data_IF_494734858780
#
_entry.id   IF_494734858780
#
_cell.length_a   1.000
_cell.length_b   1.000
_cell.length_c   1.000
_cell.angle_alpha   90.00
_cell.angle_beta   90.00
_cell.angle_gamma   90.00
#
_symmetry.space_group_name_H-M   'P 1'
#
loop_
_entity.id
_entity.type
_entity.pdbx_description
1 polymer ?
#
# COMPACT_ATOMS: atom_id res chain seq x y z
N UNK A 1 9.46 -3.80 -7.61
CA UNK A 1 9.68 -6.01 -7.24
C UNK A 1 8.51 -6.10 -8.46
N UNK A 2 9.39 -7.09 -8.92
CA UNK A 2 8.42 -8.10 -10.26
C UNK A 2 7.72 -8.74 -9.23
N UNK A 3 6.69 -9.80 -9.88
CA UNK A 3 5.59 -10.52 -9.35
C UNK A 3 5.98 -11.77 -10.24
N UNK A 4 6.39 -12.78 -8.95
CA UNK A 4 6.14 -14.13 -9.32
C UNK A 4 4.98 -14.59 -9.31
N UNK A 5 5.08 -15.91 -10.15
CA UNK A 5 3.88 -16.85 -10.39
C UNK A 5 2.85 -17.36 -9.32
N UNK A 6 3.96 -17.66 -8.49
CA UNK A 6 3.57 -18.85 -7.26
C UNK A 6 3.56 -17.44 -5.77
N UNK A 7 3.92 -16.68 -5.68
CA UNK A 7 4.43 -15.84 -4.96
C UNK A 7 4.15 -14.60 -4.90
N UNK A 8 3.18 -13.97 -3.55
CA UNK A 8 2.55 -12.42 -3.22
C UNK A 8 3.25 -12.43 -1.57
N UNK A 9 3.19 -11.05 -1.83
CA UNK A 9 3.70 -10.56 -0.81
C UNK A 9 2.54 -9.69 -0.13
N UNK A 10 2.49 -10.12 1.59
CA UNK A 10 0.81 -9.99 1.82
C UNK A 10 1.32 -8.86 3.39
N UNK A 11 0.49 -7.77 3.30
CA UNK A 11 0.60 -6.82 4.80
C UNK A 11 -0.36 -6.39 5.46
N UNK A 12 -0.26 -6.26 6.71
CA UNK A 12 -1.66 -6.14 7.79
C UNK A 12 -1.40 -4.61 7.40
N UNK A 13 -2.69 -4.17 7.90
CA UNK A 13 -2.71 -2.89 7.82
C UNK A 13 -4.16 -2.41 8.54
N UNK A 14 -3.99 -1.38 8.99
CA UNK A 14 -5.50 -0.83 9.63
C UNK A 14 -5.91 -0.27 8.47
N UNK A 15 -7.85 -0.06 8.25
CA UNK A 15 -8.32 0.37 7.47
C UNK A 15 -9.46 1.25 8.57
N UNK A 16 -9.19 2.58 8.73
CA UNK A 16 -9.92 3.29 9.52
C UNK A 16 -11.12 4.28 8.30
N UNK A 17 -12.49 4.31 8.93
CA UNK A 17 -13.26 5.08 8.73
C UNK A 17 -13.55 6.63 9.29
N UNK A 18 -13.13 7.23 8.70
CA UNK A 18 -12.96 9.07 8.87
C UNK A 18 -14.49 9.51 9.15
N UNK A 19 -14.87 10.56 9.64
CA UNK A 19 -15.98 10.90 9.32
C UNK A 19 -15.94 12.26 8.72
N UNK A 20 -17.33 12.15 7.85
CA UNK A 20 -17.00 13.92 7.11
C UNK A 20 -18.16 14.12 6.52
N UNK A 21 -18.80 15.15 6.93
CA UNK A 21 -17.74 16.26 8.52
C UNK A 21 -17.53 15.47 9.74
N UNK A 22 -16.74 16.00 10.31
CA UNK A 22 -15.99 15.35 11.20
C UNK A 22 -16.87 15.02 13.09
N UNK A 23 -18.34 16.42 12.45
CA UNK A 23 -19.23 15.91 13.66
C UNK A 23 -20.37 14.96 13.35
N UNK A 24 -20.40 14.27 12.33
CA UNK A 24 -21.51 13.38 11.71
C UNK A 24 -21.35 12.22 12.66
N UNK A 25 -22.07 11.04 12.66
CA UNK A 25 -22.34 9.83 13.67
C UNK A 25 -20.98 8.93 13.01
N UNK A 26 -21.09 7.88 13.62
CA UNK A 26 -20.25 7.10 13.00
C UNK A 26 -20.96 6.26 12.10
N UNK A 27 -20.26 5.73 10.77
CA UNK A 27 -20.57 5.05 9.79
C UNK A 27 -19.65 3.76 9.98
N UNK A 28 -20.06 2.60 10.40
CA UNK A 28 -19.78 1.37 10.54
C UNK A 28 -19.11 0.91 9.28
N UNK A 29 -18.33 0.08 8.76
CA UNK A 29 -18.01 -0.77 7.39
C UNK A 29 -19.70 -1.64 7.45
N UNK A 30 -20.10 -2.19 8.47
CA UNK A 30 -20.95 -3.02 8.10
C UNK A 30 -22.52 -1.80 6.81
N UNK A 31 -22.00 -0.83 7.87
CA UNK A 31 -23.20 0.13 6.97
C UNK A 31 -22.79 0.77 5.28
N UNK A 32 -21.83 0.46 5.20
CA UNK A 32 -20.76 1.18 4.08
C UNK A 32 -20.90 0.01 2.69
N UNK A 33 -21.10 -1.38 3.29
CA UNK A 33 -20.91 -2.69 2.42
C UNK A 33 -22.29 -2.79 1.30
N UNK A 34 -23.49 -1.96 2.11
CA UNK A 34 -24.62 -2.11 0.80
C UNK A 34 -24.51 -0.80 -0.49
N UNK A 35 -23.84 0.20 0.24
CA UNK A 35 -23.16 0.96 -1.15
C UNK A 35 -22.37 0.48 -1.74
N UNK A 36 -21.48 0.19 -1.48
CA UNK A 36 -20.32 -0.15 -2.22
C UNK A 36 -20.77 -1.71 -3.43
N UNK A 37 -21.32 -2.34 -2.48
CA UNK A 37 -22.20 -3.28 -3.60
C UNK A 37 -23.05 -2.94 -4.38
N UNK A 38 -24.23 -1.93 -4.25
CA UNK A 38 -24.67 -0.84 -5.48
C UNK A 38 -23.43 -0.60 -6.30
N UNK A 39 -22.93 0.05 -5.88
CA UNK A 39 -21.56 0.81 -6.59
C UNK A 39 -21.10 -0.71 -7.46
N UNK A 40 -20.80 -1.66 -6.78
CA UNK A 40 -20.01 -2.77 -7.68
C UNK A 40 -21.09 -3.30 -8.71
N UNK A 41 -22.08 -3.51 -8.70
CA UNK A 41 -23.31 -4.19 -9.54
C UNK A 41 -23.73 -3.18 -10.31
N UNK A 42 -23.47 -1.66 -10.28
CA UNK A 42 -23.65 -1.15 -11.46
C UNK A 42 -22.65 -0.73 -11.99
N UNK A 43 -21.58 -1.53 -12.37
CA UNK A 43 -20.01 -1.20 -12.65
C UNK A 43 -19.27 0.11 -12.54
N UNK A 44 -19.91 0.77 -11.34
CA UNK A 44 -19.84 2.13 -11.09
C UNK A 44 -18.68 2.30 -9.88
N UNK A 45 -18.11 1.63 -9.46
CA UNK A 45 -16.78 1.43 -8.63
C UNK A 45 -15.82 1.88 -9.03
N UNK A 46 -15.68 2.86 -9.78
CA UNK A 46 -14.40 3.23 -11.22
C UNK A 46 -14.17 4.45 -10.16
N UNK A 47 -12.53 4.58 -10.21
CA UNK A 47 -11.98 5.96 -9.50
C UNK A 47 -10.64 6.39 -10.94
N UNK A 48 -11.06 7.18 -11.14
CA UNK A 48 -10.01 7.80 -12.28
C UNK A 48 -9.42 8.38 -11.48
N UNK A 49 -7.73 8.59 -12.13
CA UNK A 49 -6.94 9.85 -12.02
C UNK A 49 -6.32 10.16 -12.83
N UNK A 50 -5.52 11.38 -13.00
CA UNK A 50 -4.71 12.18 -14.43
C UNK A 50 -5.88 12.15 -15.38
N UNK A 51 -6.90 12.23 -15.45
CA UNK A 51 -7.95 12.84 -16.49
C UNK A 51 -8.40 11.30 -16.94
N UNK A 52 -8.29 10.31 -16.29
CA UNK A 52 -8.88 8.99 -16.81
C UNK A 52 -7.72 7.99 -17.51
N UNK A 53 -6.20 8.58 -17.40
CA UNK A 53 -5.10 8.01 -17.80
C UNK A 53 -4.39 7.11 -16.75
N UNK A 54 -5.21 6.86 -15.22
CA UNK A 54 -5.15 5.84 -14.54
C UNK A 54 -6.32 5.55 -14.05
N UNK A 55 -6.68 3.66 -13.94
CA UNK A 55 -7.97 3.99 -13.32
C UNK A 55 -7.92 3.04 -12.08
N UNK A 56 -8.45 3.28 -11.14
CA UNK A 56 -8.40 2.34 -9.97
C UNK A 56 -10.20 1.42 -10.29
N UNK A 57 -10.28 0.15 -10.37
CA UNK A 57 -11.93 -0.20 -10.29
C UNK A 57 -11.41 -1.24 -9.16
N UNK A 58 -13.04 -1.35 -8.97
CA UNK A 58 -13.71 -3.17 -8.07
C UNK A 58 -14.15 -3.95 -9.03
N UNK A 59 -12.98 -5.15 -9.15
CA UNK A 59 -13.35 -6.24 -10.08
C UNK A 59 -14.05 -7.59 -9.50
N UNK A 60 -14.03 -7.48 -8.31
CA UNK A 60 -14.77 -8.39 -7.15
C UNK A 60 -15.19 -7.84 -5.96
N UNK A 61 -16.11 -8.23 -5.43
CA UNK A 61 -16.70 -7.84 -3.71
C UNK A 61 -17.18 -9.36 -3.77
N UNK A 62 -16.36 -9.58 -2.19
CA UNK A 62 -17.44 -10.93 -1.50
C UNK A 62 -17.43 -10.30 -0.20
N UNK A 63 -18.72 -10.65 0.51
CA UNK A 63 -19.03 -10.63 1.83
C UNK A 63 -19.14 -11.62 2.80
N UNK A 64 -18.21 -12.31 3.29
CA UNK A 64 -18.39 -13.52 4.27
C UNK A 64 -18.86 -12.90 5.27
N UNK A 65 -19.56 -13.96 6.35
CA UNK A 65 -20.03 -13.15 7.72
C UNK A 65 -19.23 -12.18 8.19
N UNK A 66 -17.92 -12.70 8.18
CA UNK A 66 -16.69 -12.26 9.27
C UNK A 66 -15.84 -11.26 8.34
N UNK A 67 -15.68 -11.42 6.88
CA UNK A 67 -14.74 -10.37 5.97
C UNK A 67 -15.07 -9.75 5.08
N UNK A 68 -14.98 -9.03 4.66
CA UNK A 68 -14.78 -8.34 3.56
C UNK A 68 -13.83 -8.46 1.80
N UNK A 69 -14.06 -8.88 1.55
CA UNK A 69 -13.02 -9.85 0.01
C UNK A 69 -13.21 -8.64 -1.03
N UNK A 70 -11.99 -7.98 -1.43
CA UNK A 70 -11.99 -7.00 -2.35
C UNK A 70 -10.61 -7.36 -3.48
N UNK A 71 -11.45 -7.59 -4.95
CA UNK A 71 -10.13 -7.25 -5.53
C UNK A 71 -10.43 -6.49 -6.43
N UNK A 72 -9.20 -5.33 -6.70
CA UNK A 72 -9.05 -4.55 -7.23
C UNK A 72 -8.47 -4.21 -8.46
N UNK A 73 -8.47 -3.55 -9.78
CA UNK A 73 -7.52 -3.65 -10.93
C UNK A 73 -6.99 -2.05 -10.96
N UNK A 74 -6.00 -2.29 -11.13
CA UNK A 74 -5.19 -0.55 -11.47
C UNK A 74 -4.71 -1.10 -13.06
N UNK A 75 -5.50 0.09 -13.97
CA UNK A 75 -4.50 0.13 -15.35
C UNK A 75 -4.03 1.56 -15.57
N UNK A 76 -2.72 1.38 -16.18
CA UNK A 76 -2.03 2.89 -16.63
C UNK A 76 -1.85 2.85 -18.04
N UNK A 77 -2.60 3.46 -18.43
CA UNK A 77 -2.57 3.79 -19.93
C UNK A 77 -0.78 4.18 -20.47
N UNK A 78 -0.33 5.12 -19.52
CA UNK A 78 0.89 5.82 -19.52
C UNK A 78 2.20 4.87 -19.42
N UNK A 79 1.95 3.68 -18.95
CA UNK A 79 2.94 2.80 -19.00
C UNK A 79 3.40 2.35 -20.17
N UNK A 80 4.89 1.90 -20.71
CA UNK A 80 5.18 1.63 -21.24
C UNK A 80 4.99 0.03 -21.95
N UNK A 81 4.27 -0.14 -23.39
CA UNK A 81 4.57 -1.47 -23.69
C UNK A 81 5.32 -2.77 -23.10
N UNK A 82 4.72 -3.68 -22.52
CA UNK A 82 5.20 -4.86 -22.19
C UNK A 82 6.52 -5.28 -23.48
N UNK A 83 7.17 -5.60 -22.87
CA UNK A 83 8.39 -6.29 -23.44
C UNK A 83 8.62 -7.81 -22.91
N UNK A 84 9.05 -8.68 -23.88
CA UNK A 84 9.30 -10.20 -23.63
C UNK A 84 10.84 -10.71 -24.37
N UNK A 85 12.16 -10.24 -23.75
CA UNK A 85 13.13 -11.23 -24.00
C UNK A 85 13.24 -12.35 -23.94
N UNK A 86 13.86 -12.89 -24.80
CA UNK A 86 14.21 -14.34 -25.03
C UNK A 86 15.61 -14.63 -24.18
N UNK A 87 15.35 -15.24 -23.03
CA UNK A 87 17.07 -15.31 -22.51
C UNK A 87 18.14 -16.10 -23.27
N UNK A 88 18.08 -16.60 -23.91
CA UNK A 88 18.94 -17.66 -24.89
C UNK A 88 19.83 -16.76 -25.93
N UNK A 89 18.41 -15.60 -26.56
CA UNK A 89 18.93 -15.23 -28.26
C UNK A 89 18.55 -13.53 -27.74
N UNK A 90 18.19 -13.39 -26.81
CA UNK A 90 18.18 -11.39 -26.81
C UNK A 90 16.87 -10.83 -27.49
N UNK A 91 16.95 -12.07 -28.19
CA UNK A 91 15.46 -11.44 -28.87
C UNK A 91 14.26 -10.86 -28.31
N UNK A 92 13.94 -9.77 -28.57
CA UNK A 92 12.27 -9.21 -28.14
C UNK A 92 11.37 -8.99 -29.08
N UNK A 93 10.63 -9.53 -28.10
CA UNK A 93 8.98 -9.12 -28.59
C UNK A 93 8.09 -8.41 -27.51
N UNK A 94 7.67 -7.37 -28.40
CA UNK A 94 6.69 -6.37 -27.77
C UNK A 94 5.32 -6.35 -28.03
N UNK A 95 4.50 -6.21 -26.90
CA UNK A 95 3.04 -6.58 -26.84
C UNK A 95 2.39 -4.95 -27.22
N UNK A 96 1.80 -4.72 -28.05
CA UNK A 96 1.49 -3.42 -28.20
C UNK A 96 0.30 -2.59 -27.35
N UNK A 97 -0.11 -1.79 -26.54
CA UNK A 97 -1.50 -1.92 -26.45
C UNK A 97 -2.18 -1.70 -27.86
N UNK A 98 -3.72 -1.88 -27.31
CA UNK A 98 -4.85 -1.35 -28.07
C UNK A 98 -5.39 -0.10 -27.43
N UNK A 99 -6.52 0.30 -28.22
CA UNK A 99 -7.22 1.25 -27.84
C UNK A 99 -8.05 1.19 -26.70
N UNK A 100 -7.92 2.31 -25.77
CA UNK A 100 -8.09 2.20 -24.39
C UNK A 100 -7.65 0.79 -23.41
N UNK A 101 -6.57 0.47 -23.57
CA UNK A 101 -5.45 -0.54 -22.79
C UNK A 101 -4.68 0.44 -22.04
N UNK A 102 -4.92 -0.19 -21.20
CA UNK A 102 -3.27 -0.01 -20.07
C UNK A 102 -2.30 -1.32 -19.76
N UNK A 103 -1.48 -0.80 -18.67
CA UNK A 103 -1.12 -1.80 -18.23
C UNK A 103 -1.80 -2.14 -16.96
N UNK A 104 -2.15 -2.89 -16.76
CA UNK A 104 -3.04 -3.80 -15.87
C UNK A 104 -2.23 -4.63 -14.78
N UNK A 105 -2.59 -4.41 -13.49
CA UNK A 105 -2.09 -4.67 -12.52
C UNK A 105 -3.81 -5.14 -11.28
N UNK A 106 -3.54 -6.23 -10.29
CA UNK A 106 -4.36 -6.55 -9.82
C UNK A 106 -3.93 -6.91 -8.16
N UNK A 107 -4.57 -6.43 -6.94
CA UNK A 107 -4.19 -6.47 -5.85
C UNK A 107 -5.73 -6.89 -5.22
N UNK A 108 -5.40 -8.16 -3.80
CA UNK A 108 -6.61 -8.31 -3.15
C UNK A 108 -6.48 -7.45 -1.76
N UNK A 109 -7.42 -7.25 -1.09
CA UNK A 109 -7.74 -6.86 0.20
C UNK A 109 -8.88 -7.34 1.04
N UNK A 110 -8.18 -7.99 2.01
CA UNK A 110 -9.20 -8.56 2.80
C UNK A 110 -9.53 -7.98 4.27
N UNK A 111 -10.42 -7.19 4.55
CA UNK A 111 -11.06 -6.49 5.95
C UNK A 111 -11.76 -7.09 6.97
N UNK A 112 -11.41 -7.40 8.23
CA UNK A 112 -12.04 -7.64 9.15
C UNK A 112 -13.51 -6.74 9.33
N UNK A 113 -14.80 -7.50 9.14
CA UNK A 113 -15.54 -6.53 9.11
C UNK A 113 -16.10 -6.12 11.15
N UNK A 114 -15.83 -6.60 11.65
CA UNK A 114 -15.59 -5.95 13.10
C UNK A 114 -14.71 -5.26 13.93
N UNK A 115 -14.69 -4.52 14.78
CA UNK A 115 -13.31 -3.56 14.77
C UNK A 115 -12.59 -4.70 15.78
N UNK A 116 -11.20 -4.34 15.97
CA UNK A 116 -10.62 -5.41 16.54
C UNK A 116 -10.42 -4.94 18.30
N UNK A 117 -10.42 -3.23 18.03
CA UNK A 117 -10.50 -2.73 19.90
C UNK A 117 -11.60 -2.13 19.44
N UNK A 118 -12.90 -2.51 21.14
CA UNK A 118 -13.85 -1.48 20.90
C UNK A 118 -14.13 -0.44 21.22
N UNK A 119 -12.53 0.13 21.62
CA UNK A 119 -12.33 1.68 21.69
C UNK A 119 -12.28 2.31 20.38
N UNK A 120 -11.74 1.74 19.70
CA UNK A 120 -11.62 2.53 18.07
C UNK A 120 -13.18 1.33 17.03
N UNK A 121 -14.14 1.83 17.27
CA UNK A 121 -15.00 1.09 16.59
C UNK A 121 -15.26 1.72 14.91
N UNK A 122 -14.26 2.30 14.61
CA UNK A 122 -13.86 3.18 13.08
C UNK A 122 -12.42 2.22 12.48
N UNK A 123 -12.41 1.65 13.06
CA UNK A 123 -10.94 0.67 12.76
C UNK A 123 -10.86 -0.40 12.93
N UNK A 124 -10.80 -1.33 11.51
CA UNK A 124 -10.56 -2.42 11.16
C UNK A 124 -9.15 -2.93 10.94
N UNK A 125 -8.70 -4.42 11.47
CA UNK A 125 -8.19 -5.23 10.42
C UNK A 125 -7.65 -5.33 9.35
N UNK A 126 -7.24 -5.44 8.65
CA UNK A 126 -7.10 -5.75 7.28
C UNK A 126 -5.72 -6.28 7.11
N UNK A 127 -5.65 -7.25 5.55
CA UNK A 127 -4.26 -7.43 4.92
C UNK A 127 -4.62 -7.05 3.30
N UNK A 128 -3.53 -6.78 2.98
CA UNK A 128 -3.68 -5.61 1.80
C UNK A 128 -2.48 -7.06 0.90
N UNK A 129 -2.61 -7.48 -0.11
CA UNK A 129 -1.90 -7.74 -1.19
C UNK A 129 -1.00 -6.63 -1.62
N UNK A 130 0.91 -6.65 -1.50
CA UNK A 130 1.52 -5.48 -2.17
C UNK A 130 1.81 -6.10 -3.56
N UNK A 131 1.18 -5.07 -4.47
CA UNK A 131 1.09 -4.65 -6.08
C UNK A 131 1.87 -3.61 -6.54
N UNK A 132 2.94 -2.97 -7.22
CA UNK A 132 3.21 -2.66 -7.38
C UNK A 132 2.64 -1.92 -8.46
N UNK A 133 2.23 -0.31 -8.15
CA UNK A 133 1.41 1.01 -8.38
C UNK A 133 -0.02 0.60 -7.78
N UNK A 134 -0.31 -0.05 -6.96
CA UNK A 134 -0.96 -0.37 -6.14
C UNK A 134 -0.97 -0.04 -5.19
N UNK A 135 -0.95 1.46 -4.66
CA UNK A 135 -0.59 1.83 -3.32
C UNK A 135 -2.05 1.82 -2.27
N UNK A 136 -1.44 2.02 -0.42
CA UNK A 136 -2.53 1.77 0.42
C UNK A 136 -3.54 3.11 0.06
N UNK A 137 -2.69 4.66 -0.36
CA UNK A 137 -3.52 6.09 -0.14
C UNK A 137 -4.06 5.74 -1.30
N UNK A 138 -3.91 5.09 -2.78
CA UNK A 138 -4.71 4.68 -3.75
C UNK A 138 -6.08 3.97 -3.77
N UNK A 139 -6.12 3.24 -3.04
CA UNK A 139 -7.17 2.12 -2.42
C UNK A 139 -8.13 3.03 -1.52
N UNK A 140 -7.77 3.72 -0.66
CA UNK A 140 -8.36 4.31 0.21
C UNK A 140 -9.16 5.50 -0.11
N UNK A 141 -8.66 6.48 -1.42
CA UNK A 141 -8.94 7.06 -1.94
C UNK A 141 -10.47 6.78 -3.23
N UNK A 142 -9.59 5.73 -3.43
CA UNK A 142 -10.78 4.74 -4.36
C UNK A 142 -12.17 4.29 -3.85
N UNK A 143 -12.18 3.82 -2.81
CA UNK A 143 -13.19 3.46 -1.32
C UNK A 143 -14.08 4.34 -0.93
N UNK A 144 -13.30 5.62 -0.80
CA UNK A 144 -13.89 6.48 -0.61
C UNK A 144 -14.58 7.51 -1.80
N UNK A 145 -14.01 6.96 -2.86
CA UNK A 145 -14.69 7.92 -4.35
C UNK A 145 -16.09 7.34 -4.28
N UNK A 146 -15.85 5.75 -4.31
CA UNK A 146 -17.06 4.83 -4.51
C UNK A 146 -18.33 4.78 -3.36
N UNK A 147 -17.97 5.79 -2.33
CA UNK A 147 -19.31 5.63 -1.66
C UNK A 147 -19.41 7.60 -1.49
N UNK A 148 -18.90 8.21 -2.53
CA UNK A 148 -19.30 9.16 -2.48
C UNK A 148 -20.68 9.63 -2.66
N UNK A 149 -21.32 8.70 -3.47
CA UNK A 149 -22.93 8.94 -3.44
C UNK A 149 -23.67 7.68 -2.41
N UNK A 150 -23.67 8.14 -1.29
CA UNK A 150 -24.32 7.57 -0.69
C UNK A 150 -25.67 8.16 0.09
N UNK A 151 -26.44 7.33 1.14
CA UNK A 151 -27.51 8.15 1.34
C UNK A 151 -27.71 8.52 2.97
N UNK A 152 -26.45 8.19 3.32
CA UNK A 152 -25.95 8.79 4.88
C UNK A 152 -26.30 10.16 4.96
N UNK A 153 -27.00 10.67 6.07
CA UNK A 153 -27.19 12.14 6.63
C UNK A 153 -27.46 12.42 8.18
N UNK A 154 -27.66 13.07 8.56
CA UNK A 154 -27.76 13.71 9.84
C UNK A 154 -28.05 14.77 10.46
N UNK A 155 -28.85 15.12 11.42
CA UNK A 155 -28.78 16.86 11.87
C UNK A 155 -28.05 16.88 12.91
N UNK A 156 -26.92 18.05 12.89
CA UNK A 156 -26.95 18.54 13.87
C UNK A 156 -27.26 18.48 15.26
N UNK A 157 -26.64 18.70 16.12
CA UNK A 157 -27.17 18.92 17.56
C UNK A 157 -27.96 20.51 17.34
N UNK A 158 -28.85 20.31 17.67
CA UNK A 158 -30.17 21.89 17.71
C UNK A 158 -30.37 22.34 16.32
N UNK A 159 -30.04 21.57 15.39
CA UNK A 159 -29.75 22.38 13.69
C UNK A 159 -31.29 21.65 13.65
N UNK A 160 -31.97 22.40 12.20
CA UNK A 160 -33.37 22.14 11.44
C UNK A 160 -32.65 21.67 10.41
N UNK A 161 -31.64 21.51 10.24
CA UNK A 161 -31.20 21.12 8.27
C UNK A 161 -30.72 19.95 8.12
N UNK A 162 -30.97 19.17 7.25
CA UNK A 162 -30.39 17.64 7.41
C UNK A 162 -29.33 17.73 6.23
N UNK A 163 -28.16 17.49 7.01
CA UNK A 163 -26.40 17.09 6.05
C UNK A 163 -26.02 15.88 5.55
N UNK A 164 -25.75 16.06 4.27
CA UNK A 164 -24.75 14.57 3.94
C UNK A 164 -24.04 14.04 4.68
N UNK A 165 -23.79 13.27 4.78
CA UNK A 165 -22.48 12.45 5.93
C UNK A 165 -21.66 11.52 4.80
N UNK A 166 -20.20 11.02 5.01
CA UNK A 166 -19.59 9.89 4.20
C UNK A 166 -18.44 9.50 5.32
N UNK A 167 -18.03 8.48 4.93
CA UNK A 167 -17.38 7.77 5.13
C UNK A 167 -15.53 8.04 4.37
N UNK A 168 -14.62 8.40 5.01
CA UNK A 168 -13.49 8.42 4.49
C UNK A 168 -12.37 7.44 5.29
N UNK A 169 -11.90 6.46 4.06
CA UNK A 169 -11.19 5.65 4.28
C UNK A 169 -9.89 5.70 4.64
N UNK A 170 -8.89 5.79 5.46
CA UNK A 170 -8.06 5.29 5.33
C UNK A 170 -7.06 4.11 5.70
N UNK A 171 -5.93 4.04 5.09
CA UNK A 171 -5.21 2.69 5.59
C UNK A 171 -3.69 2.51 5.75
N UNK A 172 -3.77 2.47 6.78
CA UNK A 172 -2.30 2.48 7.80
C UNK A 172 -1.88 1.01 8.08
N UNK A 173 -0.45 1.27 8.31
CA UNK A 173 -0.09 0.05 8.40
C UNK A 173 -0.08 -0.62 9.85
N UNK A 174 -0.16 -1.84 10.13
CA UNK A 174 -0.62 -2.46 11.48
C UNK A 174 0.74 -2.43 12.21
N UNK A 175 1.18 -1.77 13.08
CA UNK A 175 2.44 -1.78 13.55
C UNK A 175 2.85 -3.18 14.18
N UNK A 176 3.86 -4.13 13.86
CA UNK A 176 4.18 -5.26 14.64
C UNK A 176 5.44 -5.41 15.48
N UNK A 177 6.17 -4.64 15.27
CA UNK A 177 7.65 -4.44 15.88
C UNK A 177 8.18 -3.44 15.56
N UNK A 178 8.89 -3.00 16.77
CA UNK A 178 9.79 -1.41 16.80
C UNK A 178 11.18 -2.02 15.74
N UNK A 179 11.78 -1.28 14.68
CA UNK A 179 13.06 -1.46 14.74
C UNK A 179 14.03 -1.68 15.78
N UNK A 180 13.87 -1.24 17.20
CA UNK A 180 14.97 -2.26 17.89
C UNK A 180 14.64 -3.46 18.04
N UNK A 181 13.27 -3.91 18.21
CA UNK A 181 12.92 -5.63 18.37
C UNK A 181 13.18 -6.20 17.51
N UNK A 182 13.38 -5.62 16.33
CA UNK A 182 14.03 -6.58 14.65
C UNK A 182 15.21 -6.74 15.20
N UNK A 183 15.96 -5.22 15.43
CA UNK A 183 17.44 -5.11 15.86
C UNK A 183 17.88 -5.94 17.13
N UNK A 184 17.41 -6.08 18.01
CA UNK A 184 17.84 -6.91 18.93
C UNK A 184 18.18 -8.40 19.03
N UNK A 185 17.40 -9.22 18.18
CA UNK A 185 17.44 -10.43 17.89
C UNK A 185 17.67 -10.71 16.32
N UNK A 186 17.77 -9.82 15.31
CA UNK A 186 18.16 -9.87 14.06
C UNK A 186 19.36 -8.91 13.25
N UNK A 187 19.56 -8.90 12.03
CA UNK A 187 20.77 -8.29 11.66
C UNK A 187 20.49 -7.03 10.87
N UNK A 188 21.12 -5.99 10.83
CA UNK A 188 20.85 -4.80 9.54
C UNK A 188 21.28 -5.36 8.32
N UNK A 189 21.00 -5.37 7.34
CA UNK A 189 21.75 -5.61 6.31
C UNK A 189 22.54 -4.66 5.53
N UNK A 190 21.51 -3.48 5.44
CA UNK A 190 22.10 -2.51 4.52
C UNK A 190 21.11 -1.13 4.91
N UNK A 191 21.80 -0.14 4.09
CA UNK A 191 21.09 1.42 4.38
C UNK A 191 21.28 1.66 2.76
N UNK A 192 20.43 2.46 2.06
CA UNK A 192 20.20 2.79 0.78
C UNK A 192 19.22 3.77 0.81
N UNK A 193 19.99 5.56 0.34
CA UNK A 193 19.64 6.58 0.50
C UNK A 193 18.79 6.62 -0.62
N UNK A 194 17.66 7.13 -1.56
CA UNK A 194 17.77 7.52 -2.63
C UNK A 194 17.16 9.40 -2.58
N UNK A 195 17.80 9.75 -3.57
CA UNK A 195 16.91 11.72 -3.70
C UNK A 195 16.96 11.37 -5.10
N UNK A 196 15.56 11.93 -4.95
CA UNK A 196 15.36 12.69 -6.71
C UNK A 196 15.27 14.35 -7.04
N UNK A 197 16.09 14.87 -7.55
CA UNK A 197 15.82 16.12 -8.10
C UNK A 197 15.96 16.17 -9.57
N UNK A 198 15.05 17.46 -10.32
CA UNK A 198 14.59 17.78 -11.04
C UNK A 198 15.54 18.41 -11.68
N UNK A 199 16.42 18.00 -13.04
CA UNK A 199 17.62 18.83 -13.66
C UNK A 199 16.65 20.24 -14.30
N UNK A 200 17.05 20.91 -14.72
CA UNK A 200 16.42 22.26 -15.28
C UNK A 200 16.97 22.40 -17.00
N UNK A 201 17.81 21.02 -17.18
CA UNK A 201 17.88 20.50 -18.40
C UNK A 201 16.58 20.14 -19.17
N UNK A 202 15.91 20.33 -19.94
CA UNK A 202 14.91 20.26 -20.95
C UNK A 202 15.37 18.84 -21.53
N UNK A 203 14.61 18.06 -21.55
CA UNK A 203 14.79 16.62 -22.85
C UNK A 203 14.43 17.62 -24.24
N UNK A 204 14.89 16.82 -25.55
CA UNK A 204 14.94 17.12 -27.14
C UNK A 204 12.65 17.45 -27.15
N UNK A 205 12.31 16.75 -26.17
CA UNK A 205 10.53 16.84 -26.23
C UNK A 205 9.98 17.93 -24.81
N UNK A 206 11.32 18.68 -24.02
CA UNK A 206 10.58 19.77 -23.43
C UNK A 206 10.28 19.26 -22.09
N UNK A 207 10.53 17.90 -21.52
CA UNK A 207 10.05 17.65 -20.67
C UNK A 207 11.18 17.25 -19.34
N UNK A 208 10.85 18.00 -18.34
CA UNK A 208 11.93 18.38 -17.16
C UNK A 208 12.35 16.97 -16.86
N UNK A 209 13.76 16.60 -17.00
CA UNK A 209 14.37 15.59 -16.57
C UNK A 209 14.06 15.09 -14.95
N UNK A 210 14.00 14.22 -14.15
CA UNK A 210 13.97 13.99 -12.93
C UNK A 210 15.00 12.89 -12.93
N UNK A 211 16.46 13.01 -12.10
CA UNK A 211 17.51 12.36 -12.27
C UNK A 211 17.53 11.67 -10.36
N UNK A 212 17.73 10.88 -10.45
CA UNK A 212 17.61 10.10 -9.43
C UNK A 212 18.89 9.38 -8.69
N UNK A 213 19.38 10.22 -7.78
CA UNK A 213 20.57 9.68 -6.75
C UNK A 213 20.65 8.59 -5.85
N UNK A 214 21.12 7.22 -5.68
CA UNK A 214 21.24 6.12 -4.70
C UNK A 214 22.32 6.41 -4.10
N UNK A 215 22.61 6.29 -3.14
CA UNK A 215 23.41 6.16 -2.21
C UNK A 215 23.56 5.12 -1.08
N UNK A 216 24.52 3.73 -1.26
CA UNK A 216 24.49 2.59 -0.70
C UNK A 216 25.24 2.89 0.86
N UNK A 217 25.00 2.91 1.44
CA UNK A 217 26.01 3.02 2.89
C UNK A 217 25.98 1.57 3.59
N UNK A 218 27.32 1.07 3.79
CA UNK A 218 27.84 0.45 4.63
C UNK A 218 28.02 0.77 6.32
N UNK A 219 27.57 -0.13 7.37
CA UNK A 219 28.12 -0.19 8.32
C UNK A 219 28.36 -1.58 8.60
N UNK A 220 29.74 -2.07 9.76
CA UNK A 220 30.00 -2.39 10.55
C UNK A 220 29.30 -3.12 11.99
N UNK A 221 28.15 -2.23 12.29
CA UNK A 221 27.57 -1.85 13.42
C UNK A 221 25.98 -2.92 13.07
N UNK A 222 25.96 -3.92 12.97
CA UNK A 222 24.50 -4.44 12.67
C UNK A 222 23.82 -4.99 13.10
N UNK A 223 23.69 -4.93 15.02
CA UNK A 223 23.16 -5.72 15.72
C UNK A 223 22.41 -4.93 16.54
N UNK A 224 21.31 -4.70 17.23
CA UNK A 224 20.89 -4.25 18.74
C UNK A 224 21.10 -2.63 19.07
N UNK A 225 20.74 -1.98 20.27
CA UNK A 225 21.19 -0.35 20.10
C UNK A 225 21.84 0.06 18.74
N UNK A 226 23.35 -0.30 19.08
CA UNK A 226 24.17 0.22 17.80
C UNK A 226 24.17 0.59 16.62
N UNK A 227 23.33 -0.29 15.93
CA UNK A 227 22.57 -0.76 14.87
C UNK A 227 21.49 0.82 14.46
N UNK A 228 20.69 1.06 15.81
CA UNK A 228 20.07 1.71 15.42
C UNK A 228 20.52 3.44 15.47
N UNK A 229 21.85 3.45 16.50
CA UNK A 229 22.67 4.24 16.32
C UNK A 229 23.44 4.79 15.22
N UNK A 230 23.99 3.62 14.34
CA UNK A 230 24.47 3.95 12.60
C UNK A 230 23.36 3.96 12.08
N UNK A 231 21.97 3.49 12.15
CA UNK A 231 20.93 4.45 11.49
C UNK A 231 20.83 5.57 11.46
N UNK A 232 20.53 6.33 12.74
CA UNK A 232 20.30 7.93 13.12
C UNK A 232 21.04 8.64 12.83
N UNK A 233 22.72 8.11 12.26
CA UNK A 233 24.03 8.91 12.08
C UNK A 233 24.02 9.10 10.79
N UNK A 234 23.62 7.95 10.19
CA UNK A 234 23.01 7.76 8.64
C UNK A 234 22.33 8.79 8.13
N UNK A 235 20.78 8.91 9.14
CA UNK A 235 19.39 9.52 8.48
C UNK A 235 20.22 11.12 8.72
N UNK A 236 20.81 11.41 10.03
CA UNK A 236 21.07 13.12 9.91
C UNK A 236 22.03 13.53 9.06
N UNK A 237 22.96 12.80 8.41
CA UNK A 237 24.17 12.91 7.35
C UNK A 237 23.17 13.26 6.58
N UNK A 238 22.19 12.17 5.51
CA UNK A 238 21.96 12.21 4.65
C UNK A 238 20.34 13.20 4.48
N UNK A 239 20.25 13.82 5.72
CA UNK A 239 18.84 14.81 6.20
C UNK A 239 19.73 16.10 5.80
N UNK A 240 21.49 16.42 6.14
CA UNK A 240 21.90 17.36 5.48
C UNK A 240 22.75 17.01 4.18
N UNK A 241 22.29 16.27 3.62
CA UNK A 241 22.70 16.12 1.82
C UNK A 241 21.55 16.20 0.78
N UNK A 242 20.54 16.54 1.45
CA UNK A 242 19.07 16.40 1.10
C UNK A 242 18.66 15.38 0.31
N UNK A 243 18.72 13.86 0.51
CA UNK A 243 18.19 12.34 0.64
C UNK A 243 16.79 12.68 1.26
N UNK A 244 16.31 12.20 0.66
CA UNK A 244 14.46 11.91 1.14
C UNK A 244 14.30 10.82 1.45
N UNK A 245 14.77 10.00 0.87
CA UNK A 245 14.50 8.37 1.47
C UNK A 245 15.52 7.52 2.22
N UNK A 246 15.30 6.60 3.10
CA UNK A 246 16.50 5.88 3.64
C UNK A 246 15.99 4.99 3.83
N UNK A 247 16.09 3.93 2.94
CA UNK A 247 15.46 2.50 2.88
C UNK A 247 16.58 1.31 3.88
N UNK A 248 16.04 0.84 4.82
CA UNK A 248 16.81 0.16 6.06
C UNK A 248 16.59 -1.26 5.84
N UNK A 249 17.26 -1.88 5.05
CA UNK A 249 17.41 -3.42 4.67
C UNK A 249 18.06 -4.16 6.17
N UNK A 250 17.03 -4.92 6.55
CA UNK A 250 17.84 -6.26 7.97
C UNK A 250 17.13 -7.54 7.83
N UNK A 251 17.74 -8.30 8.80
CA UNK A 251 17.24 -9.73 8.78
C UNK A 251 16.80 -10.02 9.61
N UNK A 252 15.38 -10.73 10.39
CA UNK A 252 15.29 -11.23 11.78
C UNK A 252 16.00 -12.37 12.28
N UNK A 253 15.65 -12.68 13.14
CA UNK A 253 16.12 -14.18 14.15
C UNK A 253 16.24 -15.26 12.95
N UNK A 254 15.36 -15.30 12.21
CA UNK A 254 14.47 -16.58 11.65
C UNK A 254 15.34 -16.19 10.08
N UNK A 255 16.75 -15.29 10.10
CA UNK A 255 17.45 -15.01 8.42
C UNK A 255 16.40 -14.40 7.50
N UNK A 256 15.45 -14.42 7.94
CA UNK A 256 14.32 -13.78 6.84
C UNK A 256 14.85 -12.08 6.62
N UNK A 257 14.94 -11.83 5.01
CA UNK A 257 15.20 -10.54 4.51
C UNK A 257 14.45 -9.79 4.92
N UNK A 258 14.01 -8.28 4.96
CA UNK A 258 13.72 -7.21 5.03
C UNK A 258 13.86 -5.96 4.67
N UNK A 259 13.46 -5.14 4.27
CA UNK A 259 13.23 -3.82 4.19
C UNK A 259 12.06 -2.42 4.43
N UNK A 260 12.26 -1.30 5.07
CA UNK A 260 11.64 -0.48 5.47
C UNK A 260 11.99 0.75 4.79
N UNK A 261 11.24 2.29 4.72
CA UNK A 261 11.80 3.46 4.18
C UNK A 261 11.19 3.61 5.33
N UNK A 262 12.35 4.94 5.27
CA UNK A 262 11.88 5.87 6.47
C UNK A 262 11.85 7.52 5.82
N UNK A 263 11.28 8.42 5.50
CA UNK A 263 11.54 9.22 4.80
C UNK A 263 12.03 10.40 5.72
N UNK A 264 13.21 11.54 4.65
CA UNK A 264 14.19 11.92 5.21
C UNK A 264 13.55 13.54 5.31
N UNK A 265 13.34 13.92 6.11
CA UNK A 265 12.43 15.62 6.14
C UNK A 265 12.62 16.27 7.56
N UNK A 266 11.70 15.75 8.45
CA UNK A 266 12.06 16.52 9.77
C UNK A 266 13.26 15.77 10.42
N UNK A 267 13.54 16.28 11.78
CA UNK A 267 14.87 16.16 12.95
C UNK A 267 13.81 14.83 13.64
N UNK A 268 14.49 13.55 13.90
CA UNK A 268 14.23 12.25 14.63
C UNK A 268 14.88 12.40 15.76
N UNK A 269 14.54 11.73 16.54
CA UNK A 269 15.18 11.03 18.22
C UNK A 269 15.96 10.10 17.64
N UNK A 270 16.90 9.55 18.62
CA UNK A 270 16.94 8.04 18.40
C UNK A 270 15.79 7.42 18.76
N UNK A 271 15.02 7.88 19.87
CA UNK A 271 13.69 7.17 20.39
C UNK A 271 12.99 7.39 19.12
N UNK A 272 12.63 8.14 18.25
CA UNK A 272 11.58 8.19 17.27
C UNK A 272 11.94 6.84 15.80
N UNK A 273 13.15 7.12 15.55
CA UNK A 273 14.02 6.00 15.04
C UNK A 273 13.64 4.71 15.17
N UNK A 274 14.46 4.05 17.02
CA UNK A 274 13.93 3.09 17.80
C UNK A 274 12.90 2.67 17.86
N UNK A 275 11.70 3.30 17.97
CA UNK A 275 10.36 2.75 17.92
C UNK A 275 9.23 3.23 16.88
N UNK A 276 10.11 2.79 15.35
CA UNK A 276 10.05 3.15 13.73
C UNK A 276 9.46 2.10 13.66
N UNK A 277 7.82 2.31 13.57
CA UNK A 277 6.84 0.73 13.52
C UNK A 277 7.23 0.31 12.02
N UNK A 278 7.38 -0.75 12.33
CA UNK A 278 7.12 -2.33 11.25
C UNK A 278 6.46 -3.01 10.86
N UNK A 279 6.12 -2.61 9.64
CA UNK A 279 4.87 -3.03 8.98
C UNK A 279 5.05 -5.05 9.11
N UNK A 280 3.84 -5.71 9.54
CA UNK A 280 3.94 -7.40 9.62
C UNK A 280 3.38 -7.31 8.00
N UNK A 281 4.88 -8.06 7.30
CA UNK A 281 4.42 -8.64 5.85
C UNK A 281 4.55 -10.45 6.25
N UNK A 282 4.09 -10.63 5.05
CA UNK A 282 4.32 -12.24 5.34
C UNK A 282 4.19 -12.37 3.46
N UNK A 283 5.35 -13.50 3.07
CA UNK A 283 5.00 -14.13 1.92
C UNK A 283 4.11 -15.46 1.83
N UNK A 284 3.27 -15.37 0.86
CA UNK A 284 2.45 -16.02 0.84
C UNK A 284 3.00 -16.96 -0.75
N UNK A 285 3.48 -18.45 0.09
CA UNK A 285 4.02 -19.00 -1.16
C UNK A 285 2.65 -19.45 -1.83
N UNK A 286 2.10 -20.09 -3.46
CA UNK A 286 0.95 -20.42 -3.82
C UNK A 286 1.41 -21.74 -4.55
N UNK A 287 0.56 -22.73 -4.36
CA UNK A 287 0.66 -23.71 -5.03
C UNK A 287 0.15 -23.67 -6.52
N UNK A 288 -1.01 -22.99 -6.63
CA UNK A 288 -1.69 -22.86 -8.16
C UNK A 288 -0.91 -21.07 -8.74
N UNK A 289 -0.84 -20.97 -9.73
CA UNK A 289 0.05 -19.52 -10.37
C UNK A 289 -1.41 -18.70 -10.34
N UNK A 290 -0.67 -17.47 -9.78
CA UNK A 290 -1.67 -16.15 -10.08
C UNK A 290 -0.97 -15.47 -11.35
N UNK A 291 -1.98 -14.86 -11.95
CA UNK A 291 -1.56 -13.87 -12.85
C UNK A 291 -1.02 -12.49 -12.50
N UNK A 292 -0.50 -11.45 -13.13
CA UNK A 292 -0.44 -10.31 -12.71
C UNK A 292 -1.45 -8.86 -12.30
N UNK A 293 -2.68 -9.52 -13.42
CA UNK A 293 -3.84 -8.94 -13.18
C UNK A 293 -4.93 -10.12 -13.37
N UNK A 294 -5.58 -10.39 -12.23
CA UNK A 294 -7.14 -11.15 -11.94
C UNK A 294 -8.11 -10.81 -12.86
N UNK A 295 -8.91 -11.57 -12.87
CA UNK A 295 -10.29 -11.08 -13.27
C UNK A 295 -11.08 -11.75 -12.20
N UNK A 296 -10.60 -12.17 -11.39
CA UNK A 296 -11.58 -12.80 -10.32
C UNK A 296 -10.53 -13.29 -8.92
N UNK A 297 -11.03 -13.10 -7.74
CA UNK A 297 -11.02 -13.71 -6.29
C UNK A 297 -9.75 -14.70 -6.50
N UNK A 298 -8.67 -14.79 -5.93
CA UNK A 298 -7.83 -15.85 -5.90
C UNK A 298 -7.92 -16.62 -4.45
N UNK A 299 -8.82 -18.16 -4.59
CA UNK A 299 -9.02 -18.53 -3.65
C UNK A 299 -8.02 -18.75 -2.92
N UNK A 300 -6.62 -19.12 -3.27
CA UNK A 300 -5.62 -19.72 -2.13
C UNK A 300 -5.14 -18.83 -1.60
N UNK A 301 -4.94 -17.45 -1.90
CA UNK A 301 -4.34 -16.27 -1.68
C UNK A 301 -5.28 -15.80 -0.47
N UNK A 302 -6.24 -15.82 -0.87
CA UNK A 302 -7.32 -15.31 0.22
C UNK A 302 -7.60 -16.09 1.32
N UNK A 303 -7.46 -17.45 1.28
CA UNK A 303 -6.92 -18.72 2.27
C UNK A 303 -5.52 -18.35 3.20
N UNK A 304 -4.69 -17.63 2.49
CA UNK A 304 -3.43 -17.15 3.38
C UNK A 304 -3.49 -16.22 3.82
N UNK A 305 -4.34 -14.86 3.33
CA UNK A 305 -5.03 -14.07 3.69
C UNK A 305 -5.06 -13.79 5.02
N UNK A 306 -6.33 -14.55 5.04
CA UNK A 306 -7.00 -15.08 6.56
C UNK A 306 -6.20 -15.70 7.83
N UNK A 307 -5.37 -16.56 7.05
CA UNK A 307 -4.43 -17.30 8.05
C UNK A 307 -3.83 -15.98 8.79
N UNK A 308 -2.95 -15.47 8.11
CA UNK A 308 -2.05 -14.13 8.12
C UNK A 308 -2.55 -13.21 9.17
N UNK A 309 -3.90 -12.96 9.33
CA UNK A 309 -5.21 -12.12 10.04
C UNK A 309 -4.90 -12.60 11.34
N UNK A 310 -4.77 -13.79 11.70
CA UNK A 310 -5.10 -14.31 12.90
C UNK A 310 -3.94 -14.67 13.57
N UNK A 311 -2.80 -14.88 13.01
CA UNK A 311 -1.38 -14.80 13.72
C UNK A 311 -0.74 -12.97 14.02
#
# INVERSE_FOLDING_TARGET
MLLGDNDRFLIKCSVTLKRHPDDAPDMPLINCIPTLNRQFLANEAVYELNKGRSVIRLLALRDDGEYLKLLFQYINKDASDPAFSNIKTGATRIEKKQNDEGMGYSAHLLIKKTPSDPHFPDCYEAVLEEVPGITRTLLAQALTAFLRDNNFSFIRKGGKKELKCRPIFEIDLLAATTLEQSLSTGYLCGLVATRRFKDNSLDDDGTVMIEEETLKLTTKIRRGEGAIQAIKSAYDKLRGRKFTTLRISYKDKNKRADSDIVTIGKEMSLQDLATAQLAKRDKAVLATTIAVCQTSLHAELLGKMQAFMIE
#
